data_IF_371006722645
#
_entry.id   IF_371006722645
#
_cell.length_a   1.000
_cell.length_b   1.000
_cell.length_c   1.000
_cell.angle_alpha   90.00
_cell.angle_beta   90.00
_cell.angle_gamma   90.00
#
_symmetry.space_group_name_H-M   'P 1'
#
loop_
_entity.id
_entity.type
_entity.pdbx_description
1 polymer ?
#
# COMPACT_ATOMS: atom_id res chain seq x y z
N UNK A 1 13.02 9.68 -5.57
CA UNK A 1 12.93 9.23 -4.42
C UNK A 1 11.82 10.11 -3.56
N UNK A 2 11.08 9.89 -2.80
CA UNK A 2 10.32 10.38 -1.52
C UNK A 2 11.18 10.25 -0.29
N UNK A 3 11.68 11.52 0.02
CA UNK A 3 12.60 11.65 1.18
C UNK A 3 11.97 11.33 2.12
N UNK A 4 10.75 11.15 2.37
CA UNK A 4 10.31 10.83 3.56
C UNK A 4 9.98 8.79 3.79
N UNK A 5 10.55 8.40 2.86
CA UNK A 5 10.29 6.94 2.33
C UNK A 5 11.60 5.93 2.66
N UNK A 6 11.76 5.25 3.26
CA UNK A 6 13.30 4.53 3.02
C UNK A 6 13.34 3.50 1.80
N UNK A 7 12.29 2.96 0.72
CA UNK A 7 12.17 2.53 -0.28
C UNK A 7 10.87 3.64 -1.00
N UNK A 8 11.26 3.76 -2.40
CA UNK A 8 10.33 4.45 -3.33
C UNK A 8 10.35 4.18 -4.50
N UNK A 9 9.30 3.74 -5.56
CA UNK A 9 8.99 3.80 -7.23
C UNK A 9 8.27 4.85 -7.91
N UNK A 10 8.43 4.85 -9.04
CA UNK A 10 7.37 5.66 -9.27
C UNK A 10 7.45 4.65 -11.01
N UNK A 11 6.53 4.09 -11.18
CA UNK A 11 6.46 3.16 -12.37
C UNK A 11 5.29 3.80 -13.15
N UNK A 12 6.08 3.61 -14.50
CA UNK A 12 4.50 4.26 -15.64
C UNK A 12 4.43 3.33 -16.54
N UNK A 13 3.27 2.68 -16.54
CA UNK A 13 2.80 1.40 -17.26
C UNK A 13 1.59 1.77 -18.47
N UNK A 14 1.64 2.64 -19.93
CA UNK A 14 0.65 3.54 -20.57
C UNK A 14 0.34 4.66 -20.19
N UNK A 15 -0.92 4.51 -19.84
CA UNK A 15 -1.95 5.72 -19.47
C UNK A 15 -2.37 5.57 -17.81
N UNK A 16 -1.37 4.49 -17.19
CA UNK A 16 -1.28 4.30 -15.79
C UNK A 16 -0.05 4.85 -14.58
N UNK A 17 -0.07 5.68 -13.87
CA UNK A 17 1.17 6.07 -12.91
C UNK A 17 0.95 5.27 -11.57
N UNK A 18 1.80 5.31 -11.45
CA UNK A 18 1.51 4.25 -10.29
C UNK A 18 2.86 4.95 -8.87
N UNK A 19 2.60 5.29 -7.63
CA UNK A 19 3.92 5.87 -6.66
C UNK A 19 3.64 4.69 -5.83
N UNK A 20 4.65 4.38 -4.93
CA UNK A 20 5.38 2.91 -4.31
C UNK A 20 5.77 3.77 -3.44
N UNK A 21 5.93 3.76 -1.98
CA UNK A 21 6.89 3.76 -0.94
C UNK A 21 6.70 3.04 0.39
N UNK A 22 7.84 2.93 0.75
CA UNK A 22 8.02 1.25 1.86
C UNK A 22 8.56 2.43 2.96
N UNK A 23 7.65 2.26 4.07
CA UNK A 23 7.95 2.85 5.26
C UNK A 23 8.29 1.41 6.62
N UNK A 24 9.44 1.76 7.38
CA UNK A 24 9.74 0.74 7.78
C UNK A 24 9.98 1.50 9.45
N UNK A 25 9.35 0.75 10.33
CA UNK A 25 9.10 0.94 11.52
C UNK A 25 8.93 -0.04 12.62
N UNK A 26 9.66 0.46 14.10
CA UNK A 26 9.66 -0.52 15.03
C UNK A 26 8.37 -0.86 15.94
N UNK A 27 7.61 -1.98 15.61
CA UNK A 27 6.54 -2.39 16.14
C UNK A 27 6.94 -3.71 17.14
N UNK A 28 6.08 -3.73 18.05
CA UNK A 28 5.63 -4.99 18.91
C UNK A 28 5.05 -6.03 18.41
N UNK A 29 5.34 -7.24 18.20
CA UNK A 29 5.05 -8.87 17.44
C UNK A 29 3.52 -9.08 18.40
N UNK A 30 2.81 -9.80 16.95
CA UNK A 30 1.85 -10.34 17.73
C UNK A 30 2.13 -11.55 18.76
N UNK A 31 1.18 -11.41 19.71
CA UNK A 31 1.50 -12.53 20.85
C UNK A 31 1.26 -14.21 20.31
N UNK A 32 0.74 -14.15 19.01
CA UNK A 32 0.50 -15.40 18.72
C UNK A 32 1.39 -15.69 17.91
N UNK A 33 1.95 -15.14 17.90
CA UNK A 33 3.67 -15.03 16.57
C UNK A 33 4.62 -14.31 16.38
N UNK A 34 5.06 -14.34 17.77
CA UNK A 34 5.96 -13.54 18.24
C UNK A 34 7.93 -13.21 17.57
N UNK A 35 7.65 -14.45 16.68
CA UNK A 35 9.15 -14.13 15.58
C UNK A 35 8.56 -13.61 14.46
N UNK A 36 7.53 -12.97 14.13
CA UNK A 36 6.87 -12.53 12.48
C UNK A 36 6.88 -11.18 12.99
N UNK A 37 7.15 -10.31 11.86
CA UNK A 37 6.99 -8.73 11.55
C UNK A 37 5.70 -8.76 10.95
N UNK A 38 5.34 -7.66 10.87
CA UNK A 38 4.40 -6.88 9.91
C UNK A 38 4.64 -6.73 8.89
N UNK A 39 3.68 -6.63 7.53
CA UNK A 39 3.64 -6.08 6.28
C UNK A 39 2.05 -5.79 6.06
N UNK A 40 2.09 -4.50 5.82
CA UNK A 40 0.63 -3.54 5.74
C UNK A 40 0.96 -2.89 4.35
N UNK A 41 0.26 -3.38 3.41
CA UNK A 41 0.13 -2.83 2.15
C UNK A 41 -1.27 -1.96 2.35
N UNK A 42 -1.00 -0.73 1.88
CA UNK A 42 -1.80 0.37 1.51
C UNK A 42 -2.13 0.48 0.09
N UNK A 43 -3.51 1.02 -0.58
CA UNK A 43 -3.30 1.24 -1.82
C UNK A 43 -4.20 2.13 -1.79
N UNK A 44 -4.14 3.63 -2.12
CA UNK A 44 -4.81 5.00 -2.27
C UNK A 44 -5.52 5.09 -3.60
N UNK A 45 -6.43 5.54 -3.93
CA UNK A 45 -6.93 5.68 -5.16
C UNK A 45 -7.70 7.41 -4.72
N UNK A 46 -7.02 8.07 -5.29
CA UNK A 46 -7.27 9.92 -5.02
C UNK A 46 -7.94 9.97 -6.15
N UNK A 47 -8.82 10.94 -5.73
CA UNK A 47 -9.28 11.85 -7.11
C UNK A 47 -8.67 12.71 -7.99
N UNK A 48 -7.25 12.36 -7.98
CA UNK A 48 -6.12 13.17 -9.09
C UNK A 48 -6.06 11.79 -10.50
N UNK A 49 -6.39 10.13 -9.93
CA UNK A 49 -6.24 8.60 -10.39
C UNK A 49 -7.66 9.24 -11.19
N UNK A 50 -8.95 9.73 -11.31
CA UNK A 50 -9.95 9.68 -11.72
C UNK A 50 -10.93 10.13 -11.19
N UNK A 51 -11.92 10.99 -11.73
CA UNK A 51 -13.23 11.50 -11.10
C UNK A 51 -13.94 10.58 -10.38
N UNK A 52 -14.33 9.39 -10.44
CA UNK A 52 -14.93 8.70 -10.20
C UNK A 52 -14.39 7.72 -8.73
N UNK A 53 -12.93 7.96 -8.38
CA UNK A 53 -12.78 8.36 -7.28
C UNK A 53 -13.22 9.11 -6.32
N UNK A 54 -13.84 8.43 -4.68
CA UNK A 54 -14.08 10.17 -3.80
C UNK A 54 -12.98 10.13 -2.94
N UNK A 55 -12.83 11.08 -2.31
CA UNK A 55 -11.93 11.42 -1.01
C UNK A 55 -12.63 10.74 -0.03
N UNK A 56 -11.82 10.69 1.13
CA UNK A 56 -12.60 9.91 1.96
C UNK A 56 -11.56 8.60 2.62
N UNK A 57 -12.46 7.32 2.86
CA UNK A 57 -12.25 5.51 3.44
C UNK A 57 -11.87 5.70 1.52
N UNK A 58 -10.75 4.04 2.01
CA UNK A 58 -10.56 3.63 0.74
C UNK A 58 -11.77 3.00 0.19
N UNK A 59 -12.13 3.75 -1.27
CA UNK A 59 -13.04 2.58 -1.77
C UNK A 59 -13.07 0.78 -1.92
N UNK A 60 -13.96 0.13 -2.35
CA UNK A 60 -14.14 -1.45 -2.36
C UNK A 60 -12.98 -1.56 -3.41
N UNK A 61 -12.51 -0.98 -4.55
CA UNK A 61 -11.31 -1.59 -5.69
C UNK A 61 -10.25 -1.21 -4.55
N UNK A 62 -9.82 -0.06 -3.82
CA UNK A 62 -8.46 0.14 -3.38
C UNK A 62 -8.18 -1.03 -1.98
N UNK A 63 -9.72 -1.34 -1.34
CA UNK A 63 -9.63 -2.14 -0.20
C UNK A 63 -9.33 -3.49 -0.85
N UNK A 64 -9.94 -4.15 -2.09
CA UNK A 64 -10.07 -5.28 -3.16
C UNK A 64 -8.31 -5.33 -3.68
N UNK A 65 -7.49 -4.35 -3.85
CA UNK A 65 -6.34 -4.46 -3.98
C UNK A 65 -5.67 -4.51 -3.46
N UNK A 66 -5.60 -3.75 -1.95
CA UNK A 66 -5.12 -4.05 -0.89
C UNK A 66 -4.68 -4.98 -0.52
N UNK A 67 -6.06 -6.18 -0.27
CA UNK A 67 -5.93 -7.38 0.14
C UNK A 67 -5.27 -8.50 -0.76
N UNK A 68 -5.55 -8.29 -2.24
CA UNK A 68 -5.20 -9.04 -2.70
C UNK A 68 -3.40 -8.90 -3.10
N UNK A 69 -2.60 -7.82 -2.99
CA UNK A 69 -1.24 -8.11 -2.55
C UNK A 69 -0.35 -8.37 -1.41
N UNK A 70 -1.94 -7.95 0.11
CA UNK A 70 -1.51 -9.27 1.57
C UNK A 70 -1.44 -10.50 1.27
N UNK A 71 -2.07 -10.93 0.57
CA UNK A 71 -2.30 -12.29 0.09
C UNK A 71 -0.94 -12.63 -0.17
N UNK A 72 -0.36 -12.01 -1.56
CA UNK A 72 0.46 -12.37 -2.42
C UNK A 72 1.86 -12.42 -0.89
N UNK A 73 1.82 -11.73 -0.55
CA UNK A 73 3.32 -10.86 0.65
C UNK A 73 3.09 -12.36 2.01
N UNK A 74 1.73 -13.14 1.76
CA UNK A 74 2.00 -14.24 2.43
C UNK A 74 1.86 -15.69 2.21
N UNK A 75 2.26 -16.15 0.68
CA UNK A 75 2.08 -16.60 0.40
C UNK A 75 3.66 -17.86 0.74
#
# INVERSE_FOLDING_TARGET
SIKSAEGSCVLKMGKTSVVCGIKAEVAEPRVDDPKKGYIVPNVELSPICSSIFKPGPPGELAQSISERIDKLFKQ
#
